data_IF_080278547848
#
_entry.id   IF_080278547848
#
_cell.length_a   1.000
_cell.length_b   1.000
_cell.length_c   1.000
_cell.angle_alpha   90.00
_cell.angle_beta   90.00
_cell.angle_gamma   90.00
#
_symmetry.space_group_name_H-M   'P 1'
#
loop_
_entity.id
_entity.type
_entity.pdbx_description
1 polymer ?
#
# COMPACT_ATOMS: atom_id res chain seq x y z
N UNK A 1 -18.87 -2.19 -10.72
CA UNK A 1 -17.65 -1.36 -10.35
C UNK A 1 -17.15 -2.01 -9.21
N UNK A 2 -16.12 -2.50 -9.57
CA UNK A 2 -15.26 -2.63 -8.03
C UNK A 2 -13.68 -2.20 -8.60
N UNK A 3 -13.01 -0.77 -8.54
CA UNK A 3 -11.46 -0.15 -8.33
C UNK A 3 -11.89 -0.78 -6.66
N UNK A 4 -11.07 -1.29 -5.71
CA UNK A 4 -10.94 -1.27 -4.59
C UNK A 4 -9.35 -1.99 -4.12
N UNK A 5 -8.40 -1.18 -5.07
CA UNK A 5 -6.97 -1.83 -5.06
C UNK A 5 -6.13 -1.67 -3.83
N UNK A 6 -6.14 -0.91 -3.38
CA UNK A 6 -5.44 0.02 -2.34
C UNK A 6 -5.73 -0.77 -0.97
N UNK A 7 -7.11 -1.09 -0.78
CA UNK A 7 -7.79 -1.64 0.20
C UNK A 7 -7.71 -3.39 0.54
N UNK A 8 -7.81 -3.78 -0.61
CA UNK A 8 -7.47 -5.45 -1.34
C UNK A 8 -6.15 -5.54 -0.58
N UNK A 9 -4.88 -4.85 -1.09
CA UNK A 9 -3.80 -4.56 -0.74
C UNK A 9 -3.48 -4.93 0.59
N UNK A 10 -3.71 -3.88 1.18
CA UNK A 10 -3.81 -3.74 3.03
C UNK A 10 -4.64 -5.10 3.38
N UNK A 11 -5.38 -5.25 3.21
CA UNK A 11 -6.28 -6.58 3.38
C UNK A 11 -5.40 -8.07 3.13
N UNK A 12 -4.57 -7.88 2.41
CA UNK A 12 -3.75 -9.03 1.74
C UNK A 12 -2.65 -9.07 2.35
N UNK A 13 -2.19 -8.25 3.02
CA UNK A 13 -0.89 -7.48 3.86
C UNK A 13 0.56 -7.56 2.61
N UNK A 14 -0.15 -7.07 1.62
CA UNK A 14 0.79 -6.74 0.53
C UNK A 14 1.51 -4.98 0.61
N UNK A 15 1.19 -4.42 1.61
CA UNK A 15 1.42 -3.01 1.47
C UNK A 15 1.68 -2.85 3.45
N UNK A 16 2.89 -2.66 3.70
CA UNK A 16 2.98 -2.01 5.08
C UNK A 16 2.26 -0.96 5.14
N UNK A 17 1.81 -0.31 6.63
CA UNK A 17 0.90 0.56 7.09
C UNK A 17 0.89 0.73 8.49
N UNK A 18 0.80 1.92 9.02
CA UNK A 18 0.34 2.59 10.32
C UNK A 18 -1.03 2.88 10.63
N UNK A 19 -1.65 2.09 11.54
CA UNK A 19 -3.15 2.59 11.92
C UNK A 19 -2.93 3.70 13.22
N UNK A 20 -3.43 4.88 12.85
CA UNK A 20 -3.63 5.88 13.75
C UNK A 20 -5.05 6.28 13.46
N UNK A 21 -5.60 7.22 14.50
CA UNK A 21 -6.88 8.00 14.67
C UNK A 21 -7.87 7.27 13.99
N UNK A 22 -7.86 5.97 13.08
CA UNK A 22 -8.88 5.26 12.34
C UNK A 22 -8.47 5.64 10.71
N UNK A 23 -7.17 6.18 10.60
CA UNK A 23 -6.61 6.38 9.22
C UNK A 23 -5.43 4.98 9.16
N UNK A 24 -5.18 4.79 7.94
CA UNK A 24 -3.99 4.11 7.14
C UNK A 24 -3.12 5.06 6.83
N UNK A 25 -1.85 4.85 7.39
CA UNK A 25 -0.71 5.95 6.65
C UNK A 25 -0.06 5.38 6.45
N UNK A 26 0.99 5.32 5.22
CA UNK A 26 1.77 4.61 3.79
C UNK A 26 2.93 5.87 4.59
N UNK A 27 4.07 4.90 4.31
CA UNK A 27 5.58 5.37 4.61
C UNK A 27 5.83 6.04 3.09
N UNK A 28 6.29 6.94 2.58
CA UNK A 28 6.40 7.26 1.02
C UNK A 28 8.04 6.29 1.07
N UNK A 29 8.82 6.30 1.49
CA UNK A 29 9.44 5.81 1.02
C UNK A 29 9.67 4.20 1.11
N UNK A 30 8.73 3.51 1.91
CA UNK A 30 8.52 2.17 1.84
C UNK A 30 7.52 1.73 0.09
N UNK A 31 6.75 3.33 0.07
CA UNK A 31 6.13 2.67 -1.24
C UNK A 31 7.04 3.00 -2.19
N UNK A 32 7.66 3.93 -2.43
CA UNK A 32 8.85 4.54 -3.70
C UNK A 32 9.73 3.24 -3.75
N UNK A 33 9.53 2.28 -2.79
CA UNK A 33 11.17 1.22 -2.92
C UNK A 33 10.03 0.06 -3.70
N UNK A 34 8.45 -0.13 -3.09
CA UNK A 34 7.86 -1.38 -3.67
C UNK A 34 7.71 -0.65 -5.22
N UNK A 35 7.20 0.54 -5.28
CA UNK A 35 7.09 0.89 -7.26
C UNK A 35 8.35 0.60 -8.08
N UNK A 36 9.75 1.24 -7.21
CA UNK A 36 10.69 0.88 -7.76
C UNK A 36 11.19 -1.05 -8.14
N UNK A 37 10.81 -1.30 -7.42
CA UNK A 37 10.86 -2.73 -7.20
C UNK A 37 10.46 -3.43 -7.81
N UNK A 38 8.95 -2.95 -8.09
CA UNK A 38 7.73 -3.42 -9.45
C UNK A 38 8.25 -2.51 -10.98
N UNK A 39 9.13 -1.77 -11.31
CA UNK A 39 9.58 -1.29 -12.35
C UNK A 39 9.89 -2.01 -13.43
N UNK A 40 9.52 -3.51 -13.47
CA UNK A 40 10.15 -4.50 -13.92
C UNK A 40 8.60 -5.18 -15.05
N UNK A 41 7.79 -5.04 -14.87
CA UNK A 41 6.24 -5.39 -15.61
C UNK A 41 6.57 -5.07 -17.20
#
# INVERSE_FOLDING_TARGET
MKQKTIYNWVWAGKIPYLKANGRLLFLREEIDEMLRKQGNW
#
